data_IF_598802666383
#
_entry.id   IF_598802666383
#
_cell.length_a   1.000
_cell.length_b   1.000
_cell.length_c   1.000
_cell.angle_alpha   90.00
_cell.angle_beta   90.00
_cell.angle_gamma   90.00
#
_symmetry.space_group_name_H-M   'P 1'
#
loop_
_entity.id
_entity.type
_entity.pdbx_description
1 polymer ?
#
# COMPACT_ATOMS: atom_id res chain seq x y z
N UNK A 1 -75.82 16.64 -4.94
CA UNK A 1 -74.73 16.87 -5.18
C UNK A 1 -73.93 15.71 -6.30
N UNK A 2 -73.76 16.10 -7.85
CA UNK A 2 -73.33 15.50 -8.92
C UNK A 2 -71.78 14.69 -8.93
N UNK A 3 -71.61 13.25 -8.67
CA UNK A 3 -70.59 12.86 -9.16
C UNK A 3 -70.00 12.74 -10.38
N UNK A 4 -69.40 14.25 -11.27
CA UNK A 4 -68.59 14.01 -12.19
C UNK A 4 -67.90 12.93 -12.46
N UNK A 5 -67.55 12.06 -12.89
CA UNK A 5 -67.20 11.43 -13.46
C UNK A 5 -65.70 11.86 -14.42
N UNK A 6 -64.43 11.92 -13.56
CA UNK A 6 -63.00 12.92 -14.30
C UNK A 6 -62.91 11.52 -15.78
N UNK A 7 -63.66 12.40 -17.06
CA UNK A 7 -62.78 10.85 -17.69
C UNK A 7 -61.55 11.04 -18.10
N UNK A 8 -60.65 9.77 -17.95
CA UNK A 8 -59.27 9.77 -18.36
C UNK A 8 -59.54 9.84 -19.49
N UNK A 9 -58.59 11.03 -19.98
CA UNK A 9 -57.86 11.29 -21.29
C UNK A 9 -57.18 10.52 -21.61
N UNK A 10 -57.36 9.45 -22.32
CA UNK A 10 -55.92 8.41 -22.57
C UNK A 10 -54.92 9.33 -23.23
N UNK A 11 -54.09 9.29 -22.56
CA UNK A 11 -52.84 10.14 -23.03
C UNK A 11 -52.21 9.90 -24.38
N UNK A 12 -52.42 10.68 -25.51
CA UNK A 12 -51.90 10.73 -26.46
C UNK A 12 -50.77 10.22 -26.16
N UNK A 13 -49.73 9.06 -26.93
CA UNK A 13 -48.45 8.40 -26.73
C UNK A 13 -47.63 10.00 -27.19
N UNK A 14 -46.83 10.15 -25.38
CA UNK A 14 -46.00 11.40 -25.57
C UNK A 14 -45.25 11.55 -26.59
N UNK A 15 -44.79 12.89 -27.13
CA UNK A 15 -43.74 13.27 -27.95
C UNK A 15 -43.08 12.64 -28.03
N UNK A 16 -42.18 12.78 -26.96
CA UNK A 16 -40.61 12.17 -26.58
C UNK A 16 -41.02 10.53 -27.87
N UNK A 17 -41.86 9.73 -27.85
CA UNK A 17 -41.91 8.58 -28.92
C UNK A 17 -42.56 8.62 -30.22
N UNK A 18 -42.59 9.64 -30.48
CA UNK A 18 -43.07 10.33 -31.79
C UNK A 18 -41.41 10.72 -32.50
N UNK A 19 -41.19 9.83 -33.96
CA UNK A 19 -40.68 10.23 -34.68
C UNK A 19 -41.17 11.36 -35.62
N UNK A 20 -41.05 12.58 -35.61
CA UNK A 20 -41.00 13.75 -36.61
C UNK A 20 -40.48 13.16 -38.16
N UNK A 21 -41.35 13.62 -39.32
CA UNK A 21 -40.36 13.74 -40.28
C UNK A 21 -39.35 14.28 -40.52
N UNK A 22 -39.11 15.51 -39.32
CA UNK A 22 -38.14 16.29 -39.75
C UNK A 22 -36.86 15.99 -39.12
N UNK A 23 -37.14 14.59 -38.26
CA UNK A 23 -36.01 14.20 -37.63
C UNK A 23 -34.57 13.95 -37.85
N UNK A 24 -34.61 13.69 -39.29
CA UNK A 24 -33.70 13.51 -40.13
C UNK A 24 -33.91 11.66 -40.20
N UNK A 25 -32.33 11.37 -40.79
CA UNK A 25 -33.01 9.78 -41.27
C UNK A 25 -32.27 9.04 -39.81
N UNK A 26 -33.03 7.99 -39.48
CA UNK A 26 -32.24 7.33 -38.57
C UNK A 26 -30.87 6.79 -38.71
N UNK A 27 -30.16 6.96 -37.32
CA UNK A 27 -28.29 6.74 -37.22
C UNK A 27 -28.21 5.55 -38.16
N UNK A 28 -26.89 5.34 -38.78
CA UNK A 28 -26.73 4.57 -39.64
C UNK A 28 -26.48 3.07 -38.60
N UNK A 29 -26.99 2.08 -38.34
CA UNK A 29 -26.72 1.28 -37.52
C UNK A 29 -25.35 1.04 -37.12
N UNK A 30 -24.79 1.32 -36.16
CA UNK A 30 -22.80 0.97 -35.94
C UNK A 30 -22.77 -0.08 -35.32
N UNK A 31 -23.84 -1.35 -35.09
CA UNK A 31 -23.22 -2.30 -34.90
C UNK A 31 -22.75 -2.93 -36.10
N UNK A 32 -23.49 -3.00 -37.12
CA UNK A 32 -22.93 -3.47 -38.38
C UNK A 32 -21.70 -3.68 -38.61
N UNK A 33 -21.02 -2.80 -38.80
CA UNK A 33 -19.41 -3.02 -38.76
C UNK A 33 -18.62 -3.47 -37.87
N UNK A 34 -19.00 -3.51 -37.04
CA UNK A 34 -18.14 -4.30 -35.52
C UNK A 34 -17.73 -6.01 -35.67
N UNK A 35 -16.72 -5.97 -36.12
CA UNK A 35 -16.19 -7.73 -36.10
C UNK A 35 -16.28 -8.51 -34.86
N UNK A 36 -16.80 -9.06 -34.31
CA UNK A 36 -16.42 -9.65 -32.63
C UNK A 36 -14.83 -10.78 -32.78
N UNK A 37 -14.84 -11.13 -34.37
CA UNK A 37 -13.60 -11.55 -33.88
C UNK A 37 -12.22 -10.43 -33.79
N UNK A 38 -12.30 -9.52 -34.56
CA UNK A 38 -11.44 -8.30 -34.33
C UNK A 38 -11.56 -7.81 -32.74
N UNK A 39 -12.62 -7.49 -32.52
CA UNK A 39 -12.57 -7.35 -30.65
C UNK A 39 -12.15 -8.45 -29.85
N UNK A 40 -12.78 -10.10 -29.98
CA UNK A 40 -11.99 -10.77 -29.15
C UNK A 40 -10.22 -10.92 -30.05
N UNK A 41 -9.45 -10.35 -30.45
CA UNK A 41 -7.98 -10.68 -30.64
C UNK A 41 -8.01 -9.20 -29.99
N UNK A 42 -8.09 -8.30 -30.12
CA UNK A 42 -8.02 -7.01 -29.81
C UNK A 42 -7.96 -6.86 -27.98
N UNK A 43 -8.97 -7.71 -27.33
CA UNK A 43 -8.56 -7.97 -25.97
C UNK A 43 -8.05 -8.85 -25.62
N UNK A 44 -7.48 -9.63 -26.71
CA UNK A 44 -6.05 -10.83 -25.70
C UNK A 44 -5.17 -9.99 -25.95
N UNK A 45 -4.52 -9.16 -26.90
CA UNK A 45 -3.88 -8.62 -27.57
C UNK A 45 -3.75 -7.70 -26.40
N UNK A 46 -4.67 -6.74 -25.86
CA UNK A 46 -4.76 -5.93 -24.24
C UNK A 46 -4.10 -6.92 -23.37
N UNK A 47 -5.35 -7.54 -23.00
CA UNK A 47 -4.49 -8.21 -21.72
C UNK A 47 -3.06 -8.77 -21.27
N UNK A 48 -2.83 -9.59 -22.66
CA UNK A 48 -0.98 -9.59 -22.88
C UNK A 48 0.33 -8.84 -23.15
N UNK A 49 -1.08 -7.68 -23.67
CA UNK A 49 0.43 -6.41 -23.45
C UNK A 49 0.44 -5.81 -21.92
N UNK A 50 -1.09 -5.65 -21.20
CA UNK A 50 -0.44 -5.43 -19.92
C UNK A 50 0.01 -6.04 -18.90
N UNK A 51 0.04 -7.32 -18.82
CA UNK A 51 0.78 -8.38 -18.07
C UNK A 51 2.39 -8.49 -18.86
N UNK A 52 2.79 -7.94 -20.04
CA UNK A 52 3.87 -7.71 -20.42
C UNK A 52 4.69 -7.05 -19.85
N UNK A 53 3.88 -5.88 -20.06
CA UNK A 53 4.38 -4.30 -18.86
C UNK A 53 4.45 -4.84 -17.67
N UNK A 54 3.54 -4.95 -17.00
CA UNK A 54 3.66 -5.47 -15.67
C UNK A 54 4.95 -6.15 -14.78
N UNK A 55 5.33 -7.61 -16.21
CA UNK A 55 6.58 -7.84 -15.60
C UNK A 55 7.59 -6.99 -16.32
N UNK A 56 8.06 -6.12 -17.38
CA UNK A 56 9.10 -5.68 -17.34
C UNK A 56 9.08 -4.21 -16.30
N UNK A 57 7.96 -3.56 -15.44
CA UNK A 57 8.37 -3.01 -14.62
C UNK A 57 8.50 -3.80 -12.81
N UNK A 58 7.63 -4.98 -13.03
CA UNK A 58 8.61 -5.70 -11.44
C UNK A 58 9.84 -5.74 -12.23
N UNK A 59 10.45 -6.29 -13.16
CA UNK A 59 12.16 -6.88 -13.50
C UNK A 59 12.71 -5.41 -13.24
N UNK A 60 12.26 -3.81 -13.80
CA UNK A 60 12.97 -2.67 -13.52
C UNK A 60 12.72 -2.50 -12.57
N UNK A 61 12.16 -2.41 -11.47
CA UNK A 61 11.47 -1.95 -9.91
C UNK A 61 12.58 -2.64 -8.83
N UNK A 62 12.14 -4.59 -9.22
CA UNK A 62 13.21 -5.51 -8.45
C UNK A 62 14.85 -4.84 -8.70
N UNK A 63 15.51 -4.57 -9.93
CA UNK A 63 17.02 -4.77 -10.03
C UNK A 63 17.36 -2.61 -9.54
N UNK A 64 15.99 -1.86 -9.43
CA UNK A 64 16.39 -0.83 -9.18
C UNK A 64 16.02 -1.05 -7.41
N UNK A 65 15.33 -1.50 -6.83
CA UNK A 65 15.19 -1.26 -5.11
C UNK A 65 16.33 -1.76 -5.01
N UNK A 66 17.04 -3.31 -5.67
CA UNK A 66 17.85 -4.07 -4.97
C UNK A 66 19.49 -3.31 -5.19
N UNK A 67 19.89 -2.11 -6.24
CA UNK A 67 20.78 -1.72 -6.11
C UNK A 67 20.46 -0.14 -5.18
N UNK A 68 19.27 0.17 -4.98
CA UNK A 68 19.23 1.19 -4.25
C UNK A 68 19.46 1.05 -2.77
N UNK A 69 18.65 -0.33 -1.96
CA UNK A 69 19.54 -0.96 -0.88
C UNK A 69 20.48 -1.11 -0.96
N UNK A 70 21.19 -1.72 -1.61
CA UNK A 70 22.53 -2.39 -1.69
C UNK A 70 23.58 -0.65 -1.47
N UNK A 71 23.37 0.57 -2.07
CA UNK A 71 23.78 1.54 -2.09
C UNK A 71 23.52 2.16 -1.03
N UNK A 72 22.27 2.01 -0.22
CA UNK A 72 22.03 2.68 1.12
C UNK A 72 22.74 1.60 2.19
N UNK A 73 22.62 0.55 2.08
CA UNK A 73 23.40 -0.45 3.09
C UNK A 73 24.82 -0.02 3.01
N UNK A 74 25.38 0.41 2.31
CA UNK A 74 26.89 0.72 1.68
C UNK A 74 26.76 1.92 2.54
N UNK A 75 26.12 2.96 2.43
CA UNK A 75 26.23 4.44 2.91
C UNK A 75 25.65 4.57 4.02
N UNK A 76 24.91 3.24 4.71
CA UNK A 76 25.14 3.08 6.26
C UNK A 76 25.89 2.53 7.47
N UNK A 77 27.10 2.96 6.87
CA UNK A 77 28.00 2.35 7.94
C UNK A 77 28.10 3.17 9.17
N UNK A 78 26.95 4.04 9.49
CA UNK A 78 26.73 4.64 10.65
C UNK A 78 25.91 4.00 11.44
N UNK A 79 24.62 3.04 10.87
CA UNK A 79 23.78 2.40 11.64
C UNK A 79 24.34 0.84 11.70
N UNK A 80 25.44 0.54 10.97
CA UNK A 80 26.28 -0.72 11.62
C UNK A 80 27.21 -0.47 13.05
N UNK A 81 27.47 0.35 12.81
CA UNK A 81 28.40 1.14 14.06
C UNK A 81 27.37 1.45 15.28
N UNK A 82 26.28 2.19 14.90
CA UNK A 82 25.52 2.27 15.85
C UNK A 82 24.80 0.71 16.87
N UNK A 83 24.49 -0.08 15.52
CA UNK A 83 24.31 -2.02 16.31
C UNK A 83 25.50 -2.35 16.95
N UNK A 84 26.74 -2.11 16.53
CA UNK A 84 27.97 -2.37 16.91
C UNK A 84 28.30 -2.07 18.44
N UNK A 85 27.94 -0.97 18.77
CA UNK A 85 28.22 -0.12 20.00
C UNK A 85 27.00 -0.29 20.84
N UNK A 86 25.70 -0.86 20.06
CA UNK A 86 24.52 -0.73 21.17
C UNK A 86 25.08 -2.85 21.69
N UNK A 87 25.29 -3.08 20.95
CA UNK A 87 25.34 -4.31 21.62
C UNK A 87 27.13 -4.54 22.61
N UNK A 88 28.05 -3.86 22.20
CA UNK A 88 28.89 -4.06 23.13
C UNK A 88 28.49 -3.18 24.16
N UNK A 89 27.51 -1.94 24.39
CA UNK A 89 26.99 -1.61 25.46
C UNK A 89 26.24 -2.44 26.24
N UNK A 90 25.32 -3.24 25.63
CA UNK A 90 24.69 -4.15 26.19
C UNK A 90 25.66 -5.46 27.15
N UNK A 91 26.39 -5.67 26.99
CA UNK A 91 27.62 -6.56 26.72
C UNK A 91 28.22 -5.74 28.72
N UNK A 92 28.22 -4.37 27.72
CA UNK A 92 29.08 -3.93 28.94
C UNK A 92 28.57 -3.39 30.36
N UNK A 93 26.83 -4.09 30.49
CA UNK A 93 26.28 -4.16 31.49
C UNK A 93 25.76 -5.56 32.29
N UNK A 94 26.35 -6.10 31.26
CA UNK A 94 25.88 -7.54 31.99
C UNK A 94 27.40 -8.48 32.78
N UNK A 95 28.45 -7.71 32.67
CA UNK A 95 30.43 -8.19 33.25
C UNK A 95 30.32 -7.43 33.90
N UNK A 96 31.24 -7.74 34.94
CA UNK A 96 32.12 -6.66 36.54
C UNK A 96 33.30 -6.29 35.41
N UNK A 97 33.02 -4.70 35.42
CA UNK A 97 34.81 -4.31 35.11
C UNK A 97 34.91 -3.37 35.55
N UNK A 98 36.27 -2.65 35.52
CA UNK A 98 36.65 -1.25 35.79
C UNK A 98 36.09 -0.30 34.71
N UNK A 99 35.96 1.03 35.18
CA UNK A 99 35.24 1.86 34.04
C UNK A 99 36.62 2.66 34.42
N UNK A 100 37.37 3.19 35.28
CA UNK A 100 38.48 4.41 35.81
C UNK A 100 39.24 3.97 36.87
N UNK A 101 39.80 4.14 37.52
CA UNK A 101 40.90 4.17 38.76
C UNK A 101 39.55 4.22 39.57
N UNK A 102 38.63 5.13 39.56
CA UNK A 102 38.01 4.86 40.90
C UNK A 102 36.51 4.39 40.63
N UNK A 103 36.01 3.79 39.26
CA UNK A 103 34.82 3.41 39.04
C UNK A 103 34.54 2.39 38.45
N UNK A 104 34.34 1.23 39.11
CA UNK A 104 33.84 0.16 38.96
C UNK A 104 32.63 -0.36 38.20
N UNK A 105 32.00 -0.80 37.20
CA UNK A 105 30.60 -1.04 36.35
C UNK A 105 30.57 -2.49 37.71
N UNK A 106 29.35 -2.65 37.93
CA UNK A 106 28.52 -3.92 38.22
C UNK A 106 27.01 -4.31 37.72
N UNK A 107 27.69 -5.03 37.75
CA UNK A 107 25.68 -5.85 36.79
C UNK A 107 24.80 -5.44 37.90
N UNK A 108 23.68 -5.04 36.51
CA UNK A 108 22.61 -4.05 37.94
C UNK A 108 21.74 -4.60 38.61
N UNK A 109 21.67 -6.18 38.43
CA UNK A 109 20.67 -7.07 39.54
C UNK A 109 21.80 -7.34 40.72
N UNK A 110 23.26 -7.37 40.70
CA UNK A 110 23.62 -7.38 42.37
C UNK A 110 24.38 -6.01 42.17
N UNK A 111 23.97 -4.82 41.52
CA UNK A 111 23.84 -3.26 42.42
C UNK A 111 22.85 -3.35 43.20
N UNK A 112 21.17 -4.05 42.61
CA UNK A 112 20.19 -3.74 43.57
C UNK A 112 19.87 -4.51 45.03
N UNK A 113 20.58 -5.95 44.60
CA UNK A 113 21.05 -6.73 45.54
C UNK A 113 21.72 -6.13 46.45
N UNK A 114 22.79 -5.21 46.64
CA UNK A 114 23.00 -4.64 47.48
C UNK A 114 22.73 -3.90 48.11
N UNK A 115 21.88 -2.79 47.07
CA UNK A 115 20.88 -1.58 47.78
C UNK A 115 19.73 -2.19 48.68
N UNK A 116 19.39 -3.03 48.31
CA UNK A 116 18.67 -3.98 49.03
C UNK A 116 18.89 -4.41 50.80
N UNK A 117 20.33 -4.73 50.42
CA UNK A 117 20.68 -5.49 51.64
C UNK A 117 21.27 -4.33 53.02
N UNK A 118 21.77 -3.27 52.18
CA UNK A 118 21.90 -2.21 52.92
C UNK A 118 20.95 -1.46 53.38
N UNK A 119 20.09 -1.11 52.76
CA UNK A 119 18.32 -0.61 53.27
C UNK A 119 17.82 -1.22 54.29
N UNK A 120 17.74 -3.06 53.33
CA UNK A 120 16.68 -3.92 54.54
C UNK A 120 17.40 -4.10 56.00
N UNK A 121 18.70 -4.19 56.06
CA UNK A 121 19.32 -4.98 57.08
C UNK A 121 19.49 -3.43 58.50
N UNK A 122 18.53 -2.21 58.04
CA UNK A 122 18.09 -1.03 58.85
C UNK A 122 16.80 -0.72 59.02
N UNK A 123 16.15 -1.68 59.60
CA UNK A 123 15.45 -2.07 59.71
C UNK A 123 15.23 -2.74 61.40
#
# INVERSE_FOLDING_TARGET
>A
MSNQKLEHQHETPDAWHRHLPAEGHGQHEHGSHASPKAMLITLIAMVFGTLFVVLVLMAFFNSYTSKYKAAVEETTTIGQVARNNKAAAMGALETWGWIDHDRVRMPIEQAMQQVVAERGGQG
#
